data_IF_518067034686
#
_entry.id   IF_518067034686
#
_cell.length_a   1.000
_cell.length_b   1.000
_cell.length_c   1.000
_cell.angle_alpha   90.00
_cell.angle_beta   90.00
_cell.angle_gamma   90.00
#
_symmetry.space_group_name_H-M   'P 1'
#
loop_
_entity.id
_entity.type
_entity.pdbx_description
1 polymer ?
#
# COMPACT_ATOMS: atom_id res chain seq x y z
N UNK A 1 21.75 10.50 0.48
CA UNK A 1 21.81 11.17 1.63
C UNK A 1 20.97 10.62 2.64
N UNK A 2 21.42 9.67 3.52
CA UNK A 2 20.26 9.35 4.87
C UNK A 2 19.58 10.45 4.90
N UNK A 3 18.25 9.64 5.37
CA UNK A 3 16.68 10.85 5.47
C UNK A 3 16.63 10.24 6.92
N UNK A 4 16.15 11.30 7.22
CA UNK A 4 15.59 11.09 8.58
C UNK A 4 14.55 10.38 9.01
N UNK A 5 14.40 9.10 9.80
CA UNK A 5 13.07 8.15 10.02
C UNK A 5 12.03 9.42 9.77
N UNK A 6 11.17 8.60 9.38
CA UNK A 6 9.43 9.00 9.73
C UNK A 6 8.85 8.81 11.23
N UNK A 7 9.45 8.30 12.19
CA UNK A 7 9.09 7.35 13.12
C UNK A 7 9.58 8.82 13.88
N UNK A 8 8.43 8.71 15.08
CA UNK A 8 8.82 9.53 16.12
C UNK A 8 10.14 8.71 16.77
N UNK A 9 10.24 7.69 17.29
CA UNK A 9 11.17 6.75 18.07
C UNK A 9 11.96 5.57 17.02
N UNK A 10 13.34 5.76 17.55
CA UNK A 10 14.11 4.78 16.92
C UNK A 10 14.30 3.33 17.10
N UNK A 11 13.07 2.95 18.24
CA UNK A 11 12.97 1.60 18.89
C UNK A 11 12.81 0.54 17.80
N UNK A 12 13.42 -0.21 17.88
CA UNK A 12 12.81 -1.66 17.02
C UNK A 12 11.52 -1.78 16.96
N UNK A 13 11.04 -1.85 15.87
CA UNK A 13 9.51 -1.87 15.22
C UNK A 13 9.51 -3.23 15.74
N UNK A 14 8.40 -4.24 16.44
CA UNK A 14 7.73 -5.38 16.59
C UNK A 14 7.21 -5.99 15.38
N UNK A 15 8.21 -6.49 14.65
CA UNK A 15 7.20 -7.34 13.09
C UNK A 15 6.24 -8.69 13.49
N UNK A 16 5.58 -8.96 13.18
CA UNK A 16 4.67 -10.62 13.08
C UNK A 16 3.92 -10.55 12.04
N UNK A 17 4.21 -11.79 11.70
CA UNK A 17 4.37 -12.79 10.58
C UNK A 17 2.60 -13.61 10.83
N UNK A 18 1.91 -12.94 10.94
CA UNK A 18 0.68 -13.55 11.23
C UNK A 18 0.04 -14.65 10.43
N UNK A 19 0.18 -14.77 9.11
CA UNK A 19 -0.32 -15.55 8.59
C UNK A 19 -1.97 -15.47 7.45
N UNK A 20 -2.48 -16.42 7.45
CA UNK A 20 -4.01 -15.57 7.46
C UNK A 20 -5.37 -15.28 8.44
N UNK A 21 -5.53 -14.56 8.37
CA UNK A 21 -6.66 -13.87 9.15
C UNK A 21 -7.96 -13.44 8.92
N UNK A 22 -8.79 -13.90 9.33
CA UNK A 22 -10.60 -12.65 8.99
C UNK A 22 -9.84 -11.70 9.37
N UNK A 23 -10.28 -10.54 8.38
CA UNK A 23 -10.75 -9.00 7.98
C UNK A 23 -10.83 -7.92 9.08
N UNK A 24 -11.92 -8.78 10.06
CA UNK A 24 -12.53 -8.02 11.40
C UNK A 24 -11.46 -7.98 12.40
N UNK A 25 -11.30 -9.56 12.57
CA UNK A 25 -10.01 -9.48 13.49
C UNK A 25 -8.92 -8.89 13.30
N UNK A 26 -8.34 -9.16 12.35
CA UNK A 26 -6.61 -7.95 11.98
C UNK A 26 -6.98 -6.36 11.96
N UNK A 27 -8.59 -6.25 11.84
CA UNK A 27 -8.86 -4.41 11.68
C UNK A 27 -9.00 -4.33 13.40
N UNK A 28 -9.82 -4.98 14.48
CA UNK A 28 -9.30 -5.01 15.43
C UNK A 28 -8.18 -5.10 16.80
N UNK A 29 -7.01 -5.91 16.18
CA UNK A 29 -6.06 -5.93 16.38
C UNK A 29 -4.93 -4.50 15.98
N UNK A 30 -5.33 -4.04 15.15
CA UNK A 30 -4.61 -2.84 14.60
C UNK A 30 -5.39 -1.59 15.55
N UNK A 31 -6.23 -1.66 16.20
CA UNK A 31 -6.89 -0.75 16.47
C UNK A 31 -6.20 -1.13 18.29
N UNK A 32 -6.65 -1.51 18.70
CA UNK A 32 -5.87 -1.88 20.30
C UNK A 32 -3.84 -1.61 19.91
N UNK A 33 -3.41 -2.20 19.03
CA UNK A 33 -2.01 -1.84 18.86
C UNK A 33 -1.81 -0.14 19.00
N UNK A 34 -2.53 0.34 18.08
CA UNK A 34 -2.48 1.78 17.69
C UNK A 34 -3.10 2.45 18.82
N UNK A 35 -3.81 1.92 19.56
CA UNK A 35 -3.96 2.71 21.17
C UNK A 35 -3.27 2.50 21.67
N UNK A 36 -2.64 1.70 22.44
CA UNK A 36 -1.47 1.25 22.81
C UNK A 36 -0.13 1.86 22.81
N UNK A 37 -0.26 1.86 21.57
CA UNK A 37 1.17 2.81 20.42
C UNK A 37 0.55 4.20 21.05
N UNK A 38 -0.52 4.79 20.88
CA UNK A 38 -0.76 6.32 20.75
C UNK A 38 -0.45 6.31 22.47
N UNK A 39 -1.06 5.73 23.22
CA UNK A 39 -0.51 5.87 24.98
C UNK A 39 0.81 5.64 25.70
N UNK A 40 1.56 5.49 24.71
CA UNK A 40 3.58 4.97 25.09
C UNK A 40 3.58 3.52 25.51
N UNK A 41 2.27 2.72 25.72
CA UNK A 41 2.58 1.47 26.37
C UNK A 41 3.21 0.39 25.50
N UNK A 42 3.25 0.23 23.97
CA UNK A 42 3.34 -0.60 23.27
C UNK A 42 4.81 0.22 22.23
N UNK A 43 5.66 -0.53 21.64
CA UNK A 43 5.98 -0.10 20.59
C UNK A 43 5.49 -0.12 19.30
N UNK A 44 6.28 0.57 18.42
CA UNK A 44 6.10 0.30 16.71
C UNK A 44 5.44 -0.82 16.53
N UNK A 45 4.47 -1.18 15.58
CA UNK A 45 4.41 -3.03 15.24
C UNK A 45 4.23 -2.83 13.92
N UNK A 46 4.87 -3.72 13.00
CA UNK A 46 4.45 -4.57 11.51
C UNK A 46 3.72 -5.31 11.12
N UNK A 47 2.52 -5.33 11.54
CA UNK A 47 1.80 -6.85 10.90
C UNK A 47 2.09 -6.84 9.04
N UNK A 48 2.49 -8.69 9.04
CA UNK A 48 2.40 -8.99 7.72
C UNK A 48 1.69 -10.41 7.67
N UNK A 49 0.77 -10.04 6.91
CA UNK A 49 -0.43 -10.87 6.64
C UNK A 49 -1.22 -11.38 5.28
N UNK A 50 -1.95 -12.12 5.15
CA UNK A 50 -2.79 -12.22 3.96
C UNK A 50 -4.57 -12.50 4.74
N UNK A 51 -5.32 -11.76 4.09
CA UNK A 51 -6.99 -12.42 4.10
C UNK A 51 -7.80 -13.46 3.71
N UNK A 52 -8.17 -13.82 3.97
CA UNK A 52 -9.48 -14.28 3.48
C UNK A 52 -10.31 -13.41 2.00
N UNK A 53 -10.75 -13.78 1.17
CA UNK A 53 -11.49 -13.04 0.32
C UNK A 53 -12.34 -12.28 0.77
N UNK A 54 -12.09 -10.55 0.47
CA UNK A 54 -13.08 -9.72 1.03
C UNK A 54 -13.16 -8.53 0.43
N UNK A 55 -14.04 -7.43 0.32
CA UNK A 55 -13.62 -6.31 -0.38
C UNK A 55 -14.04 -5.50 0.79
N UNK A 56 -13.37 -4.52 0.55
CA UNK A 56 -13.28 -3.46 1.53
C UNK A 56 -13.38 -1.91 0.95
N UNK A 57 -14.55 -1.05 1.73
CA UNK A 57 -14.92 0.54 1.24
C UNK A 57 -14.30 1.52 1.66
N UNK A 58 -13.15 2.07 1.70
CA UNK A 58 -13.08 3.22 2.59
C UNK A 58 -14.05 4.61 2.46
N UNK A 59 -13.73 5.21 3.00
CA UNK A 59 -14.44 6.52 3.06
C UNK A 59 -14.93 7.41 1.87
N UNK A 60 -14.19 7.48 0.66
CA UNK A 60 -14.68 8.03 -0.65
C UNK A 60 -15.74 6.76 -1.33
N UNK A 61 -15.38 5.39 -1.17
CA UNK A 61 -16.58 4.88 -2.30
C UNK A 61 -17.50 5.04 -2.51
N UNK A 62 -17.85 5.21 -3.65
CA UNK A 62 -19.09 5.31 -4.52
C UNK A 62 -20.04 4.10 -4.58
N UNK A 63 -21.46 3.99 -4.42
CA UNK A 63 -21.94 3.12 -5.06
C UNK A 63 -21.15 2.70 -5.96
N UNK A 64 -21.53 3.11 -7.28
CA UNK A 64 -21.25 2.85 -8.79
C UNK A 64 -19.95 2.18 -8.50
N UNK A 65 -18.67 2.02 -7.60
CA UNK A 65 -17.63 1.61 -7.66
C UNK A 65 -17.82 0.08 -6.77
N UNK A 66 -18.68 0.14 -6.38
CA UNK A 66 -18.96 -1.62 -5.30
C UNK A 66 -19.57 -2.76 -6.13
N UNK A 67 -19.16 -3.86 -6.04
CA UNK A 67 -20.11 -5.18 -6.62
C UNK A 67 -21.42 -5.06 -6.83
N UNK A 68 -21.81 -5.09 -8.54
CA UNK A 68 -23.38 -5.22 -8.60
C UNK A 68 -23.99 -6.39 -8.43
N UNK A 69 -22.92 -7.49 -7.63
CA UNK A 69 -23.90 -8.65 -7.96
C UNK A 69 -24.23 -9.09 -6.19
N UNK A 70 -23.97 -8.00 -5.18
CA UNK A 70 -24.70 -8.19 -3.91
C UNK A 70 -23.40 -8.63 -2.77
N UNK A 71 -22.72 -9.33 -3.61
CA UNK A 71 -21.14 -9.60 -2.50
C UNK A 71 -21.01 -8.69 -1.87
N UNK A 72 -20.82 -9.05 -0.50
CA UNK A 72 -20.60 -8.40 0.52
C UNK A 72 -19.48 -7.36 0.59
N UNK A 73 -19.99 -6.12 1.32
CA UNK A 73 -18.43 -5.30 1.51
C UNK A 73 -18.61 -4.67 2.70
N UNK A 74 -17.33 -4.18 3.36
CA UNK A 74 -16.79 -4.20 4.94
C UNK A 74 -16.71 -2.58 4.83
N UNK A 75 -17.41 -1.83 5.08
CA UNK A 75 -17.29 -0.23 5.29
C UNK A 75 -15.91 0.20 6.58
N UNK A 76 -15.16 0.57 5.93
CA UNK A 76 -13.52 0.71 6.76
C UNK A 76 -13.30 2.49 6.99
N UNK A 77 -12.46 2.37 8.12
CA UNK A 77 -12.05 4.25 7.81
C UNK A 77 -10.84 4.84 7.85
N UNK A 78 -10.66 3.82 6.48
CA UNK A 78 -8.80 4.12 5.66
C UNK A 78 -9.54 5.45 4.92
N UNK A 79 -8.44 5.78 4.15
CA UNK A 79 -8.06 6.50 2.94
C UNK A 79 -8.84 5.71 2.05
N UNK A 80 -8.83 6.16 0.75
CA UNK A 80 -8.74 5.28 -0.33
C UNK A 80 -10.59 5.12 -0.93
N UNK A 81 -10.82 4.20 -1.64
CA UNK A 81 -11.94 4.12 -2.21
C UNK A 81 -12.08 2.78 -2.35
N UNK A 82 -12.96 1.98 -2.65
CA UNK A 82 -12.78 0.29 -2.42
C UNK A 82 -11.67 -0.29 -3.11
N UNK A 83 -11.44 -1.72 -2.62
CA UNK A 83 -10.04 -2.47 -3.25
C UNK A 83 -10.70 -3.96 -2.15
N UNK A 84 -10.20 -4.67 -3.00
CA UNK A 84 -9.92 -6.27 -2.74
C UNK A 84 -8.96 -6.74 -1.96
N UNK A 85 -8.92 -7.80 -1.05
CA UNK A 85 -7.89 -8.33 -0.48
C UNK A 85 -8.18 -9.55 0.15
N UNK A 86 -7.11 -10.85 -0.49
CA UNK A 86 -7.40 -12.34 -0.63
C UNK A 86 -5.95 -13.26 -0.91
N UNK A 87 -6.60 -14.19 -0.92
CA UNK A 87 -5.26 -15.09 -1.05
C UNK A 87 -4.02 -14.76 -1.92
N UNK A 88 -2.75 -15.12 -1.29
CA UNK A 88 -1.94 -14.61 -2.67
C UNK A 88 -1.55 -12.83 -3.11
N UNK A 89 -2.06 -11.95 -1.90
CA UNK A 89 -1.79 -10.87 -1.78
C UNK A 89 -0.81 -10.71 0.06
N UNK A 90 -0.05 -10.15 -0.69
CA UNK A 90 0.81 -9.65 1.00
C UNK A 90 0.15 -8.34 1.53
N UNK A 91 -0.49 -8.43 2.65
CA UNK A 91 -1.09 -7.09 3.02
C UNK A 91 -0.21 -6.76 4.17
N UNK A 92 0.15 -5.40 4.54
CA UNK A 92 0.85 -5.04 5.69
C UNK A 92 0.47 -3.82 6.33
N UNK A 93 0.67 -3.56 7.40
CA UNK A 93 0.05 -2.66 8.35
C UNK A 93 1.14 -2.59 9.29
N UNK A 94 1.51 -1.19 9.36
CA UNK A 94 2.28 -0.17 9.73
C UNK A 94 1.72 -0.04 10.73
N UNK A 95 1.49 0.06 11.86
CA UNK A 95 1.45 1.02 13.36
C UNK A 95 2.49 1.36 13.82
N UNK A 96 2.83 2.68 13.65
CA UNK A 96 3.65 3.33 14.12
C UNK A 96 3.37 4.89 14.01
N UNK A 97 3.92 5.59 15.22
CA UNK A 97 3.76 6.81 15.55
C UNK A 97 4.73 8.14 14.76
N UNK A 98 4.59 8.62 13.93
CA UNK A 98 5.16 9.10 13.18
C UNK A 98 5.47 11.02 13.75
N UNK A 99 6.64 11.09 13.33
CA UNK A 99 7.12 12.08 14.02
C UNK A 99 6.58 13.74 13.54
N UNK A 100 6.91 14.45 14.35
CA UNK A 100 6.18 15.80 14.07
C UNK A 100 7.18 16.33 13.33
N UNK A 101 6.98 17.91 12.62
CA UNK A 101 5.57 17.59 11.66
C UNK A 101 4.92 16.46 10.80
N UNK A 102 3.80 15.99 11.14
CA UNK A 102 3.12 14.62 10.96
C UNK A 102 2.93 14.94 9.37
N UNK A 103 3.83 14.28 8.22
CA UNK A 103 3.69 14.55 6.93
C UNK A 103 3.13 13.13 6.09
N UNK A 104 1.62 12.78 6.21
CA UNK A 104 1.29 11.93 5.79
C UNK A 104 1.27 11.53 4.01
N UNK A 105 1.77 12.30 3.68
CA UNK A 105 2.44 11.95 1.78
C UNK A 105 3.59 11.81 2.07
N UNK A 106 4.32 12.12 2.54
CA UNK A 106 5.81 11.48 2.80
C UNK A 106 5.69 10.47 3.12
N UNK A 107 5.07 10.05 3.98
CA UNK A 107 4.71 8.39 4.59
C UNK A 107 4.62 7.21 3.46
N UNK A 108 3.52 7.84 2.73
CA UNK A 108 3.18 7.28 1.65
C UNK A 108 3.58 6.93 0.59
N UNK A 109 4.49 7.92 0.22
CA UNK A 109 5.64 7.97 -0.36
C UNK A 109 7.05 7.04 0.26
N UNK A 110 7.59 6.66 1.32
CA UNK A 110 8.10 5.48 1.65
C UNK A 110 7.78 4.08 1.52
N UNK A 111 6.19 3.99 1.93
CA UNK A 111 5.76 2.88 1.41
C UNK A 111 5.86 2.79 0.14
N UNK A 112 5.59 3.38 -1.08
CA UNK A 112 5.75 3.42 -1.98
C UNK A 112 6.77 2.69 -2.87
N UNK A 113 8.21 3.81 -1.66
CA UNK A 113 9.33 3.23 -2.11
C UNK A 113 10.06 1.98 -1.94
N UNK A 114 9.41 1.76 -0.72
CA UNK A 114 9.30 0.58 0.05
C UNK A 114 9.29 -0.99 -1.23
N UNK A 115 8.33 -0.40 -1.99
CA UNK A 115 7.32 -1.49 -2.78
C UNK A 115 8.06 -1.44 -4.38
N UNK A 116 8.55 -0.21 -4.55
CA UNK A 116 9.06 -0.67 -5.84
C UNK A 116 10.42 -1.02 -5.59
N UNK A 117 10.95 -0.66 -4.20
CA UNK A 117 12.45 -1.46 -4.19
C UNK A 117 12.37 -3.23 -4.00
N UNK A 118 11.04 -3.34 -3.77
CA UNK A 118 10.51 -4.84 -3.69
C UNK A 118 10.30 -5.73 -5.08
N UNK A 119 9.80 -4.74 -5.92
CA UNK A 119 9.70 -5.07 -7.16
C UNK A 119 10.91 -5.10 -8.25
N UNK A 120 11.70 -3.96 -7.93
CA UNK A 120 13.08 -4.22 -8.19
C UNK A 120 13.81 -5.49 -7.78
N UNK A 121 13.73 -5.82 -7.09
CA UNK A 121 14.53 -7.21 -6.70
C UNK A 121 14.27 -8.19 -7.15
N UNK A 122 12.75 -8.43 -7.88
CA UNK A 122 12.42 -9.77 -9.24
C UNK A 122 12.63 -9.09 -10.31
N UNK A 123 13.19 -7.58 -11.07
CA UNK A 123 13.97 -7.31 -11.79
C UNK A 123 12.59 -6.23 -12.32
N UNK A 124 11.30 -6.05 -12.09
CA UNK A 124 10.37 -5.62 -12.26
C UNK A 124 9.99 -4.16 -12.41
N UNK A 125 10.16 -3.31 -13.30
CA UNK A 125 10.54 -1.47 -13.18
C UNK A 125 9.28 -1.60 -12.71
N UNK A 126 9.20 -0.76 -11.95
CA UNK A 126 7.49 -0.49 -11.48
C UNK A 126 7.90 1.68 -10.69
N UNK A 127 6.60 2.17 -10.67
CA UNK A 127 6.89 3.64 -10.44
C UNK A 127 5.80 3.86 -9.57
N UNK A 128 5.93 5.50 -9.86
CA UNK A 128 4.28 6.00 -9.30
C UNK A 128 3.69 6.99 -10.26
N UNK A 129 2.70 7.28 -10.38
CA UNK A 129 1.58 7.59 -10.82
C UNK A 129 0.73 8.43 -10.40
N UNK A 130 1.58 10.09 -11.09
CA UNK A 130 0.36 11.17 -10.50
C UNK A 130 -0.63 11.29 -10.18
N UNK A 131 -1.16 11.68 -9.02
CA UNK A 131 -2.62 11.61 -8.20
C UNK A 131 -3.40 9.87 -7.58
N UNK A 132 -2.20 9.62 -8.39
CA UNK A 132 -2.70 7.84 -8.20
C UNK A 132 -1.87 7.01 -6.95
N UNK A 133 -1.97 6.94 -5.78
CA UNK A 133 -1.45 6.39 -4.43
C UNK A 133 -1.13 4.84 -5.11
N UNK A 134 0.03 4.27 -4.54
CA UNK A 134 0.03 2.67 -4.94
C UNK A 134 1.63 2.75 -5.86
N UNK A 135 1.50 1.37 -5.83
CA UNK A 135 2.72 1.17 -7.24
C UNK A 135 2.47 0.63 -8.58
N UNK A 136 3.50 1.02 -9.33
CA UNK A 136 2.34 0.86 -11.00
C UNK A 136 3.55 0.37 -11.59
N UNK A 137 3.10 -0.42 -12.83
CA UNK A 137 3.68 -0.78 -14.28
C UNK A 137 2.96 0.27 -14.93
N UNK A 138 4.15 0.77 -16.07
CA UNK A 138 3.67 1.53 -17.09
C UNK A 138 3.01 1.01 -18.38
N UNK A 139 2.40 2.10 -19.08
CA UNK A 139 1.65 1.29 -20.12
C UNK A 139 2.40 0.42 -21.22
N UNK A 140 2.31 -0.60 -21.46
CA UNK A 140 2.98 -1.85 -22.56
C UNK A 140 2.12 -2.59 -23.42
N UNK A 141 3.05 -3.20 -24.24
CA UNK A 141 2.02 -3.90 -25.03
C UNK A 141 1.30 -4.84 -24.76
N UNK A 142 0.95 -5.16 -23.06
CA UNK A 142 0.20 -5.70 -22.48
C UNK A 142 -0.87 -5.24 -22.06
N UNK A 143 -1.26 -3.56 -22.35
CA UNK A 143 -2.12 -3.12 -21.76
C UNK A 143 -1.76 -1.30 -21.20
N UNK A 144 -2.50 -0.68 -20.19
CA UNK A 144 -2.54 0.40 -20.13
C UNK A 144 -1.40 0.72 -18.46
N UNK A 145 -1.72 0.99 -17.98
CA UNK A 145 -0.68 1.51 -16.66
C UNK A 145 -1.50 0.51 -15.67
N UNK A 146 -0.74 -0.42 -14.87
CA UNK A 146 -1.80 -1.15 -14.15
C UNK A 146 -0.91 -1.69 -12.90
N UNK A 147 -1.68 -1.38 -11.49
CA UNK A 147 -1.30 -1.15 -10.30
C UNK A 147 -1.23 -2.58 -9.34
N UNK A 148 0.36 -2.79 -9.30
CA UNK A 148 0.29 -4.15 -8.40
C UNK A 148 0.27 -4.11 -7.32
N UNK A 149 0.70 -2.79 -6.32
CA UNK A 149 0.20 -2.76 -5.04
C UNK A 149 -0.41 -1.19 -4.94
N UNK A 150 -1.29 -1.33 -3.33
CA UNK A 150 -2.38 -0.26 -3.01
C UNK A 150 -1.62 -0.13 -1.76
N UNK A 151 -1.70 1.26 -1.27
CA UNK A 151 -1.41 1.64 -0.33
C UNK A 151 -3.10 2.73 0.37
N UNK A 152 -3.40 2.59 1.55
CA UNK A 152 -4.31 2.95 1.67
C UNK A 152 -4.69 3.14 3.77
N UNK A 153 -4.19 4.14 4.04
CA UNK A 153 -3.99 4.56 5.24
C UNK A 153 -4.92 5.42 6.22
N UNK A 154 -4.51 5.05 7.49
CA UNK A 154 -5.38 6.64 8.22
C UNK A 154 -4.15 6.99 9.15
N UNK A 155 -4.25 8.13 9.53
CA UNK A 155 -3.50 8.97 11.03
C UNK A 155 -4.44 8.83 11.74
N UNK A 156 -4.30 8.63 13.29
CA UNK A 156 -4.93 8.82 14.56
C UNK A 156 -3.75 9.34 15.97
N UNK A 157 -4.08 10.19 16.24
CA UNK A 157 -3.25 10.47 17.59
C UNK A 157 -1.65 10.18 17.23
N UNK A 158 -1.00 10.71 15.92
CA UNK A 158 -0.05 10.39 15.58
C UNK A 158 0.43 9.14 15.09
N UNK A 159 -0.53 8.33 15.60
CA UNK A 159 0.11 6.68 14.77
C UNK A 159 -1.09 6.08 13.55
N UNK A 160 -0.07 5.73 12.74
CA UNK A 160 -0.38 5.05 11.41
C UNK A 160 -1.48 3.91 11.35
N UNK A 161 -2.70 3.99 10.76
CA UNK A 161 -3.07 2.57 10.77
C UNK A 161 -3.49 1.91 8.95
N UNK A 162 -4.14 1.04 9.23
CA UNK A 162 -3.91 0.36 7.55
C UNK A 162 -2.86 0.11 6.97
N UNK A 163 -2.85 0.45 5.87
CA UNK A 163 -0.99 0.18 4.82
C UNK A 163 -1.33 0.01 3.80
N UNK A 164 -0.68 -1.28 3.46
CA UNK A 164 -0.45 -1.86 1.72
C UNK A 164 -1.03 -3.08 1.97
N UNK A 165 -1.57 -3.17 -0.04
CA UNK A 165 -1.37 -4.58 -0.02
C UNK A 165 -0.44 -4.79 -1.24
N UNK A 166 0.51 -5.81 -1.38
CA UNK A 166 1.36 -6.21 -3.04
C UNK A 166 0.38 -7.61 -3.46
N UNK A 167 0.34 -8.06 -4.84
CA UNK A 167 -0.16 -8.82 -5.57
C UNK A 167 0.98 -10.23 -5.51
N UNK A 168 0.77 -10.85 -5.44
CA UNK A 168 1.68 -12.12 -5.28
C UNK A 168 1.79 -12.94 -6.66
N UNK A 169 0.94 -13.46 -5.76
CA UNK A 169 0.21 -14.67 -7.21
C UNK A 169 -1.63 -14.65 -6.99
N UNK A 170 -2.30 -13.31 -6.17
CA UNK A 170 -3.41 -13.45 -6.54
C UNK A 170 -4.71 -13.92 -7.69
N UNK A 171 -5.30 -14.18 -7.26
CA UNK A 171 -6.70 -14.46 -8.21
C UNK A 171 -6.82 -12.52 -8.77
N UNK A 172 -6.67 -12.14 -9.88
CA UNK A 172 -7.16 -10.90 -9.90
C UNK A 172 -8.19 -10.61 -10.68
N UNK A 173 -9.22 -11.97 -10.81
CA UNK A 173 -10.24 -11.77 -11.38
C UNK A 173 -11.58 -11.15 -9.97
N UNK A 174 -11.33 -11.58 -9.10
CA UNK A 174 -12.08 -10.63 -7.86
C UNK A 174 -11.98 -8.79 -8.36
N UNK A 175 -11.20 -8.31 -8.65
CA UNK A 175 -10.70 -6.76 -9.28
C UNK A 175 -11.94 -6.38 -10.02
N UNK A 176 -12.51 -7.26 -11.49
CA UNK A 176 -13.30 -7.01 -12.67
C UNK A 176 -14.73 -6.80 -11.51
N UNK A 177 -15.16 -7.20 -10.47
CA UNK A 177 -16.21 -6.93 -10.03
C UNK A 177 -16.27 -5.22 -9.21
N UNK A 178 -15.45 -4.59 -9.61
CA UNK A 178 -15.33 -3.29 -8.63
C UNK A 178 -14.58 -2.50 -9.85
N UNK A 179 -14.67 -1.04 -9.07
CA UNK A 179 -14.01 -0.11 -9.80
C UNK A 179 -12.72 0.27 -8.67
N UNK A 180 -11.68 -0.56 -8.99
CA UNK A 180 -10.71 -0.53 -8.01
C UNK A 180 -9.76 1.39 -7.44
N UNK A 181 -9.85 1.73 -6.75
CA UNK A 181 -9.67 2.49 -6.41
C UNK A 181 -10.20 4.02 -7.20
N UNK A 182 -11.43 3.70 -7.88
CA UNK A 182 -11.98 4.44 -8.70
C UNK A 182 -11.87 4.51 -9.94
N UNK A 183 -10.79 3.77 -10.26
CA UNK A 183 -10.03 4.50 -11.16
C UNK A 183 -10.09 3.13 -12.65
N UNK A 184 -10.93 3.43 -13.48
CA UNK A 184 -11.67 2.63 -14.67
C UNK A 184 -10.59 2.55 -16.04
N UNK A 185 -9.50 4.10 -16.12
CA UNK A 185 -8.65 3.55 -17.43
C UNK A 185 -7.42 3.00 -17.37
N UNK A 186 -7.44 2.00 -15.99
CA UNK A 186 -5.65 1.73 -15.76
C UNK A 186 -6.47 -0.03 -15.20
N UNK A 187 -5.43 -0.90 -15.35
CA UNK A 187 -5.57 -2.35 -15.38
C UNK A 187 -4.81 -2.55 -13.50
N UNK A 188 -4.47 -3.79 -12.93
CA UNK A 188 -3.97 -4.58 -11.81
C UNK A 188 -3.71 -5.41 -12.04
N UNK A 189 -2.61 -5.69 -11.48
CA UNK A 189 -1.14 -6.92 -11.90
C UNK A 189 -0.84 -7.82 -10.75
N UNK A 190 -0.34 -8.17 -10.91
CA UNK A 190 0.70 -9.74 -9.76
C UNK A 190 1.74 -9.75 -10.72
N UNK A 191 2.95 -9.89 -9.25
CA UNK A 191 4.10 -10.20 -9.62
C UNK A 191 4.01 -11.50 -10.69
N UNK A 192 3.32 -12.33 -10.20
CA UNK A 192 3.14 -13.75 -11.29
C UNK A 192 2.79 -13.46 -11.96
N UNK A 193 1.68 -12.64 -12.13
CA UNK A 193 1.48 -12.24 -13.88
C UNK A 193 2.48 -11.54 -14.70
N UNK A 194 3.34 -10.51 -14.40
CA UNK A 194 4.18 -9.77 -14.49
C UNK A 194 5.23 -10.52 -15.59
N UNK A 195 5.96 -11.69 -14.33
CA UNK A 195 6.77 -12.42 -14.44
C UNK A 195 6.99 -13.53 -14.91
N UNK A 196 5.89 -14.32 -15.37
CA UNK A 196 5.18 -15.55 -15.95
C UNK A 196 5.19 -16.51 -15.33
N UNK A 197 5.86 -16.63 -13.81
CA UNK A 197 5.90 -17.29 -12.74
C UNK A 197 5.26 -17.48 -11.29
N UNK A 198 4.95 -18.54 -10.76
CA UNK A 198 4.34 -18.51 -9.60
C UNK A 198 5.50 -17.38 -8.41
N UNK A 199 5.29 -16.33 -7.94
CA UNK A 199 5.74 -15.29 -7.03
C UNK A 199 4.71 -15.51 -5.29
N UNK A 200 5.23 -16.24 -4.79
CA UNK A 200 4.06 -16.62 -3.72
C UNK A 200 4.65 -15.37 -2.80
N UNK A 201 3.47 -14.94 -1.66
CA UNK A 201 3.35 -14.57 -0.44
C UNK A 201 5.12 -14.86 0.37
N UNK A 202 5.14 -15.86 0.96
CA UNK A 202 6.10 -16.51 1.67
C UNK A 202 7.87 -15.73 0.49
N UNK A 203 7.94 -15.85 -0.42
CA UNK A 203 9.09 -15.14 -1.11
C UNK A 203 9.05 -13.65 -1.06
N UNK A 204 7.70 -12.93 -1.29
CA UNK A 204 7.67 -11.49 -0.85
C UNK A 204 7.84 -10.96 0.13
N UNK A 205 7.34 -11.77 1.50
CA UNK A 205 7.24 -11.33 2.79
C UNK A 205 8.57 -10.29 3.22
N UNK A 206 9.57 -11.57 3.41
CA UNK A 206 10.91 -11.01 3.84
C UNK A 206 11.23 -10.10 3.28
N UNK A 207 11.68 -9.81 2.02
CA UNK A 207 11.55 -8.65 1.21
C UNK A 207 11.25 -7.20 1.41
N UNK A 208 9.29 -7.32 1.21
CA UNK A 208 8.82 -6.19 2.04
C UNK A 208 9.04 -5.83 3.44
N UNK A 209 8.80 -6.82 4.49
CA UNK A 209 9.20 -6.40 5.58
C UNK A 209 10.68 -5.71 6.06
N UNK A 210 11.70 -6.32 5.27
CA UNK A 210 13.20 -5.58 5.59
C UNK A 210 13.07 -4.01 4.79
N UNK A 211 12.50 -4.25 3.47
CA UNK A 211 12.66 -2.76 2.26
C UNK A 211 10.89 -1.59 3.45
N UNK A 212 10.27 -2.13 3.88
CA UNK A 212 9.46 -1.04 4.66
C UNK A 212 10.10 -0.69 6.17
N UNK A 213 10.76 -1.59 6.64
CA UNK A 213 11.54 -1.24 8.22
C UNK A 213 12.40 -0.15 7.35
N UNK A 214 13.40 -0.57 6.56
CA UNK A 214 14.38 0.50 6.16
C UNK A 214 13.78 2.05 5.39
N UNK A 215 12.96 1.56 4.86
CA UNK A 215 11.92 3.25 4.59
C UNK A 215 11.66 3.98 5.80
N UNK A 216 10.88 3.00 6.65
CA UNK A 216 10.44 3.80 8.12
C UNK A 216 11.36 4.71 8.73
N UNK A 217 12.69 3.94 8.62
CA UNK A 217 14.25 4.14 9.24
C UNK A 217 15.22 5.50 8.62
N UNK A 218 14.04 5.62 7.07
CA UNK A 218 15.17 6.86 5.53
C UNK A 218 16.27 6.27 5.45
N UNK A 219 16.79 4.71 5.93
CA UNK A 219 18.12 4.01 5.79
C UNK A 219 17.67 3.63 4.16
N UNK A 220 16.38 3.74 3.47
CA UNK A 220 15.96 3.42 2.21
C UNK A 220 15.63 4.49 1.64
N UNK A 221 16.23 5.17 0.90
CA UNK A 221 15.76 6.74 0.29
C UNK A 221 14.79 6.96 -0.95
N UNK A 222 13.64 7.66 -0.67
CA UNK A 222 12.73 8.28 -1.38
C UNK A 222 13.89 8.50 -2.90
N UNK A 223 13.21 8.01 -3.70
CA UNK A 223 14.01 8.57 -4.93
C UNK A 223 12.79 8.73 -6.42
N UNK A 224 12.87 9.81 -6.69
CA UNK A 224 11.67 10.01 -8.12
C UNK A 224 11.57 8.50 -9.18
N UNK A 225 10.42 8.24 -8.70
CA UNK A 225 10.20 7.22 -9.91
C UNK A 225 8.90 7.06 -10.49
N UNK A 226 8.78 8.43 -11.21
CA UNK A 226 7.60 8.66 -12.06
C UNK A 226 7.32 8.21 -13.60
N UNK A 227 6.51 7.12 -13.78
CA UNK A 227 6.08 7.21 -14.69
C UNK A 227 5.77 7.83 -15.92
N UNK A 228 6.11 7.35 -17.12
CA UNK A 228 6.02 8.95 -18.03
C UNK A 228 3.97 8.28 -18.33
N UNK A 229 3.09 9.37 -18.45
CA UNK A 229 1.94 8.71 -18.85
C UNK A 229 1.69 9.37 -20.66
N UNK A 230 1.46 8.23 -21.18
CA UNK A 230 1.07 8.42 -22.66
C UNK A 230 -0.09 9.54 -23.13
N UNK A 231 0.61 10.92 -23.43
CA UNK A 231 -0.10 11.75 -23.72
C UNK A 231 -0.44 13.46 -23.05
N UNK A 232 0.56 13.59 -21.71
CA UNK A 232 1.23 14.40 -21.37
C UNK A 232 2.48 14.54 -22.08
N UNK A 233 2.94 16.19 -22.38
CA UNK A 233 3.81 16.56 -22.79
C UNK A 233 5.19 16.64 -21.56
N UNK A 234 5.97 15.93 -21.36
CA UNK A 234 6.83 16.02 -20.48
C UNK A 234 7.44 17.18 -20.09
N UNK A 235 6.74 18.22 -19.18
CA UNK A 235 7.29 19.66 -18.51
C UNK A 235 7.97 19.39 -17.67
N UNK A 236 9.21 19.74 -17.56
CA UNK A 236 9.98 19.98 -16.58
C UNK A 236 9.81 20.91 -15.60
N UNK A 237 9.24 20.48 -14.13
CA UNK A 237 9.05 21.34 -13.05
C UNK A 237 7.95 22.86 -13.13
N UNK A 238 7.32 22.27 -12.54
CA UNK A 238 5.90 23.35 -11.30
C UNK A 238 5.76 23.06 -10.31
N UNK A 239 6.40 23.45 -9.14
CA UNK A 239 5.89 23.74 -7.83
C UNK A 239 4.57 24.06 -7.49
N UNK A 240 4.05 22.91 -6.02
CA UNK A 240 2.90 23.14 -5.66
C UNK A 240 2.51 24.27 -5.18
N UNK A 241 1.68 25.25 -5.40
CA UNK A 241 1.49 26.51 -5.05
C UNK A 241 0.53 26.25 -4.09
N UNK A 242 1.14 25.76 -2.46
CA UNK A 242 -0.54 25.96 -1.41
C UNK A 242 -1.18 27.28 -1.61
N UNK A 243 -2.51 27.05 -1.45
CA UNK A 243 -3.67 27.77 -1.46
C UNK A 243 -3.47 28.34 0.14
N UNK A 244 -3.10 29.47 0.35
CA UNK A 244 -3.77 29.96 1.95
C UNK A 244 -4.95 29.83 1.56
#
# INVERSE_FOLDING_TARGET
MIETSCRATTRPVDTREIGVVDYLAAWDLQRELADARASGTAPDTLLLLEHPSVYTAGKRTQPDERPADGTPVIDVDRGGKITWHGPGQLVGYPIVHLADPIDVVQYVRRIEEALISVCARFGLATGRVEGRSGVWLAADSRGPERKIAAIGIRVQRGVTMHGFEINCNADLTAFDRIVPCGIRDAGVTSLSWELGRDVTVAEVLPLARDAVLAALDGTLPVADHWLPRAGEPATPGVTFALKS
#
